data_IF_393129310591
#
_entry.id   IF_393129310591
#
_cell.length_a   1.000
_cell.length_b   1.000
_cell.length_c   1.000
_cell.angle_alpha   90.00
_cell.angle_beta   90.00
_cell.angle_gamma   90.00
#
_symmetry.space_group_name_H-M   'P 1'
#
loop_
_entity.id
_entity.type
_entity.pdbx_description
1 polymer ?
#
# COMPACT_ATOMS: atom_id res chain seq x y z
N UNK A 1 -10.24 -11.37 22.95
CA UNK A 1 -9.44 -11.72 21.93
C UNK A 1 -9.03 -13.14 22.07
N UNK A 2 -9.90 -14.13 21.89
CA UNK A 2 -10.09 -15.17 21.70
C UNK A 2 -10.56 -16.15 20.63
N UNK A 3 -11.19 -15.09 20.05
CA UNK A 3 -12.55 -16.10 18.10
C UNK A 3 -10.78 -16.21 17.01
N UNK A 4 -10.16 -15.55 17.12
CA UNK A 4 -9.01 -15.26 15.96
C UNK A 4 -8.27 -16.82 15.94
N UNK A 5 -7.75 -16.88 17.20
CA UNK A 5 -7.01 -18.21 18.12
C UNK A 5 -7.81 -19.88 17.35
N UNK A 6 -9.27 -19.63 17.44
CA UNK A 6 -9.70 -20.83 17.33
C UNK A 6 -10.33 -21.13 16.14
N UNK A 7 -10.10 -20.05 15.35
CA UNK A 7 -10.65 -19.87 13.96
C UNK A 7 -9.70 -20.63 13.25
N UNK A 8 -8.52 -20.24 13.67
CA UNK A 8 -6.81 -20.61 12.92
C UNK A 8 -6.58 -21.63 13.45
N UNK A 9 -6.33 -22.47 13.94
CA UNK A 9 -6.34 -23.70 14.85
C UNK A 9 -7.42 -24.58 13.66
N UNK A 10 -8.80 -24.43 13.84
CA UNK A 10 -9.63 -25.10 12.67
C UNK A 10 -9.27 -24.94 11.06
N UNK A 11 -8.98 -23.93 11.01
CA UNK A 11 -8.12 -23.96 9.59
C UNK A 11 -7.49 -25.08 9.49
N UNK A 12 -5.94 -24.41 10.51
CA UNK A 12 -4.73 -25.55 10.50
C UNK A 12 -5.41 -27.08 10.65
N UNK A 13 -6.16 -27.64 11.23
CA UNK A 13 -6.54 -28.78 11.41
C UNK A 13 -7.39 -29.58 10.27
N UNK A 14 -8.29 -28.53 9.47
CA UNK A 14 -8.58 -29.02 7.86
C UNK A 14 -7.44 -29.27 7.03
N UNK A 15 -6.55 -28.16 6.90
CA UNK A 15 -5.13 -27.87 6.10
C UNK A 15 -4.49 -29.74 5.84
N UNK A 16 -4.53 -30.44 8.01
CA UNK A 16 -3.56 -30.98 7.75
C UNK A 16 -4.52 -32.50 7.17
N UNK A 17 -5.43 -32.54 7.55
CA UNK A 17 -6.32 -33.87 7.03
C UNK A 17 -6.74 -33.87 5.43
N UNK A 18 -7.13 -32.57 4.59
CA UNK A 18 -7.50 -32.53 3.82
C UNK A 18 -5.98 -32.21 2.43
N UNK A 19 -5.11 -31.24 3.29
CA UNK A 19 -4.18 -31.23 1.88
C UNK A 19 -3.47 -32.59 0.56
N UNK A 20 -3.80 -33.97 0.98
CA UNK A 20 -3.80 -34.65 0.58
C UNK A 20 -4.48 -34.91 -0.94
N UNK A 21 -5.67 -34.05 -1.03
CA UNK A 21 -6.50 -34.09 -2.01
C UNK A 21 -7.18 -33.11 -2.41
N UNK A 22 -6.74 -32.01 -1.51
CA UNK A 22 -7.59 -30.24 -2.10
C UNK A 22 -6.46 -29.89 -2.57
N UNK A 23 -5.85 -29.56 -4.10
CA UNK A 23 -5.12 -28.68 -4.66
C UNK A 23 -5.31 -27.38 -4.21
N UNK A 24 -4.15 -26.28 -4.16
CA UNK A 24 -4.13 -25.22 -3.23
C UNK A 24 -4.98 -24.16 -4.04
N UNK A 25 -5.04 -24.26 -5.33
CA UNK A 25 -6.15 -23.84 -5.97
C UNK A 25 -7.47 -23.65 -5.07
N UNK A 26 -8.19 -24.83 -5.00
CA UNK A 26 -9.34 -24.86 -4.58
C UNK A 26 -9.67 -24.78 -2.45
N UNK A 27 -8.49 -23.93 -2.36
CA UNK A 27 -8.32 -24.41 -0.75
C UNK A 27 -8.78 -22.34 -0.06
N UNK A 28 -9.54 -21.81 -1.16
CA UNK A 28 -10.10 -20.53 -0.75
C UNK A 28 -9.35 -19.63 0.16
N UNK A 29 -8.22 -19.74 0.31
CA UNK A 29 -7.51 -18.67 1.35
C UNK A 29 -7.36 -17.68 0.32
N UNK A 30 -7.74 -16.61 0.48
CA UNK A 30 -7.78 -15.36 0.08
C UNK A 30 -6.36 -14.86 1.02
N UNK A 31 -5.40 -14.74 0.76
CA UNK A 31 -4.13 -14.27 1.17
C UNK A 31 -3.82 -12.89 0.86
N UNK A 32 -4.86 -12.59 0.20
CA UNK A 32 -5.34 -10.54 0.07
C UNK A 32 -6.04 -9.73 1.01
N UNK A 33 -4.90 -8.80 1.48
CA UNK A 33 -5.76 -7.97 2.70
C UNK A 33 -7.17 -7.82 1.60
N UNK A 34 -7.83 -7.24 2.56
CA UNK A 34 -9.26 -6.65 2.34
C UNK A 34 -9.03 -5.31 2.37
N UNK A 35 -8.83 -4.95 0.96
CA UNK A 35 -9.29 -3.23 0.54
C UNK A 35 -10.07 -2.86 0.88
N UNK A 36 -10.32 -1.38 1.74
CA UNK A 36 -11.23 -0.79 2.00
C UNK A 36 -11.50 0.15 1.22
N UNK A 37 -12.87 -0.02 0.18
CA UNK A 37 -13.38 0.12 -0.70
C UNK A 37 -13.85 1.13 -0.37
N UNK A 38 -13.40 2.45 -1.14
CA UNK A 38 -14.49 4.26 -0.90
C UNK A 38 -15.62 4.35 -1.25
N UNK A 39 -16.78 5.59 -0.87
CA UNK A 39 -17.54 5.24 -0.88
C UNK A 39 -18.36 5.85 -1.87
N UNK A 40 -18.78 4.49 -2.72
CA UNK A 40 -19.84 4.99 -4.30
C UNK A 40 -20.38 6.43 -4.20
N UNK A 41 -21.23 6.85 -2.85
CA UNK A 41 -21.92 8.13 -3.25
C UNK A 41 -20.68 9.80 -3.01
N UNK A 42 -19.58 9.41 -3.06
CA UNK A 42 -18.70 10.06 -2.82
C UNK A 42 -17.04 9.79 -3.70
N UNK A 43 -16.74 11.00 -4.29
CA UNK A 43 -15.13 10.46 -4.65
C UNK A 43 -14.24 11.46 -4.48
N UNK A 44 -13.18 11.29 -3.74
CA UNK A 44 -12.72 11.99 -3.07
C UNK A 44 -11.25 12.04 -4.06
N UNK A 45 -10.81 13.11 -4.14
CA UNK A 45 -9.12 13.29 -4.55
C UNK A 45 -8.17 14.51 -3.54
N UNK A 46 -7.06 13.96 -4.08
CA UNK A 46 -5.84 14.72 -3.38
C UNK A 46 -4.91 15.46 -4.21
N UNK A 47 -4.89 16.46 -3.99
CA UNK A 47 -3.87 17.36 -4.58
C UNK A 47 -2.18 17.65 -4.10
N UNK A 48 -1.42 17.71 -5.08
CA UNK A 48 0.47 18.17 -4.44
C UNK A 48 0.31 18.92 -5.49
N UNK A 49 1.14 20.21 -4.47
CA UNK A 49 2.20 21.48 -5.37
C UNK A 49 3.64 20.55 -5.08
N UNK A 50 3.74 20.50 -5.84
CA UNK A 50 4.95 20.00 -6.27
C UNK A 50 5.70 20.98 -6.00
N UNK A 51 5.57 22.21 -6.87
CA UNK A 51 6.55 23.66 -6.60
C UNK A 51 6.84 24.05 -4.91
N UNK A 52 5.93 23.75 -3.55
CA UNK A 52 6.78 23.79 -2.76
C UNK A 52 6.89 22.44 -1.97
N UNK A 53 7.17 21.32 -2.57
CA UNK A 53 7.46 19.84 -2.16
C UNK A 53 9.34 20.37 -1.93
N UNK A 54 9.47 20.45 -0.85
CA UNK A 54 10.85 20.08 -0.34
C UNK A 54 11.42 18.66 -0.11
N UNK A 55 10.74 17.90 -0.12
CA UNK A 55 11.46 16.04 -0.03
C UNK A 55 11.66 15.53 1.45
N UNK A 56 10.87 16.46 2.42
CA UNK A 56 10.79 15.95 3.97
C UNK A 56 10.29 14.94 4.70
N UNK A 57 9.77 14.24 3.46
CA UNK A 57 9.26 12.34 3.39
C UNK A 57 7.89 12.61 4.57
N UNK A 58 7.54 13.69 5.13
CA UNK A 58 6.76 14.31 6.06
C UNK A 58 5.30 12.83 5.96
N UNK A 59 4.91 13.18 4.37
CA UNK A 59 3.54 12.34 3.86
C UNK A 59 3.97 10.97 3.79
N UNK A 60 5.19 10.45 3.83
CA UNK A 60 5.67 8.93 4.22
C UNK A 60 5.36 8.22 5.32
N UNK A 61 5.68 9.28 6.39
CA UNK A 61 5.86 9.01 8.20
C UNK A 61 4.32 9.03 8.44
N UNK A 62 3.52 9.97 7.72
CA UNK A 62 2.05 10.36 8.24
C UNK A 62 1.32 9.17 7.57
N UNK A 63 1.80 8.51 6.33
CA UNK A 63 1.05 7.59 5.90
C UNK A 63 1.15 6.11 7.03
N UNK A 64 2.51 6.02 7.05
CA UNK A 64 2.98 4.74 7.99
C UNK A 64 2.32 4.57 9.29
N UNK A 65 1.75 5.91 9.84
CA UNK A 65 1.49 6.25 11.21
C UNK A 65 -0.13 5.63 11.09
N UNK A 66 -0.83 6.32 9.92
CA UNK A 66 -1.93 6.20 9.90
C UNK A 66 -2.65 4.66 9.37
N UNK A 67 -2.12 4.33 8.91
CA UNK A 67 -2.17 2.92 7.79
C UNK A 67 -1.43 1.84 8.98
N UNK A 68 -1.26 2.11 10.00
CA UNK A 68 0.15 0.97 10.41
C UNK A 68 0.72 -0.13 9.93
N UNK A 69 1.44 0.73 8.35
CA UNK A 69 1.75 -0.42 7.59
C UNK A 69 3.15 -1.18 7.87
N UNK A 70 2.80 -2.46 7.52
CA UNK A 70 4.54 -4.07 7.88
C UNK A 70 5.54 -2.71 7.63
N UNK A 71 6.40 -3.36 8.74
CA UNK A 71 8.07 -2.76 8.41
C UNK A 71 8.54 -3.26 7.11
N UNK A 72 9.51 -2.47 6.31
CA UNK A 72 9.89 -2.39 5.34
C UNK A 72 8.77 -2.13 4.00
N UNK A 73 7.37 -2.23 4.85
CA UNK A 73 6.73 -2.16 3.43
C UNK A 73 5.87 -0.71 3.54
N UNK A 74 6.49 0.50 2.37
CA UNK A 74 5.92 1.74 2.37
C UNK A 74 5.06 1.90 0.45
N UNK A 75 3.35 2.63 1.48
CA UNK A 75 3.08 2.55 0.49
C UNK A 75 2.63 4.22 -0.08
N UNK A 76 3.65 5.12 0.29
CA UNK A 76 4.05 6.38 -0.28
C UNK A 76 5.49 6.42 -0.43
N UNK A 77 6.11 7.47 -1.25
CA UNK A 77 7.01 7.51 -1.56
C UNK A 77 7.84 8.64 -2.52
N UNK A 78 8.90 9.34 -2.00
CA UNK A 78 9.41 10.66 -2.73
C UNK A 78 10.59 9.91 -3.62
N UNK A 79 10.13 9.89 -4.56
CA UNK A 79 11.14 10.42 -5.40
C UNK A 79 11.99 11.45 -5.99
N UNK A 80 13.42 11.35 -6.31
CA UNK A 80 14.21 12.52 -6.87
C UNK A 80 14.71 12.06 -8.26
N UNK A 81 14.24 13.51 -8.95
CA UNK A 81 14.61 12.92 -10.42
C UNK A 81 15.50 14.22 -11.50
N UNK A 82 16.37 13.91 -11.87
CA UNK A 82 16.74 15.06 -12.39
C UNK A 82 16.48 15.04 -13.88
N UNK A 83 16.16 16.14 -14.51
CA UNK A 83 15.43 16.44 -15.49
C UNK A 83 16.15 17.38 -16.13
N UNK A 84 16.14 17.71 -17.77
CA UNK A 84 16.88 17.99 -18.49
C UNK A 84 15.58 18.51 -18.94
N UNK A 85 15.63 19.92 -19.20
CA UNK A 85 14.28 20.53 -19.92
C UNK A 85 14.61 21.02 -21.23
N UNK A 86 14.26 20.69 -22.25
CA UNK A 86 14.64 20.96 -23.78
C UNK A 86 14.30 22.30 -23.95
N UNK A 87 15.29 22.90 -24.11
CA UNK A 87 15.26 24.00 -24.71
C UNK A 87 15.91 25.45 -23.46
N UNK A 88 16.03 24.47 -22.12
CA UNK A 88 17.55 25.33 -20.94
C UNK A 88 18.60 24.71 -20.59
N UNK A 89 19.48 25.48 -21.08
CA UNK A 89 20.65 24.79 -20.11
C UNK A 89 20.78 24.97 -18.74
N UNK A 90 20.37 23.34 -18.33
CA UNK A 90 20.59 22.90 -17.24
C UNK A 90 19.66 21.97 -16.39
N UNK A 91 20.59 21.22 -15.84
CA UNK A 91 19.74 20.08 -15.16
C UNK A 91 19.41 20.59 -13.97
N UNK A 92 18.04 20.22 -13.66
CA UNK A 92 17.06 21.02 -12.02
C UNK A 92 16.70 19.43 -11.11
N UNK A 93 16.52 19.38 -10.10
CA UNK A 93 15.64 18.21 -9.41
C UNK A 93 14.44 18.53 -8.71
N UNK A 94 13.64 17.79 -9.07
CA UNK A 94 12.24 17.70 -9.28
C UNK A 94 12.25 16.62 -8.22
N UNK A 95 11.20 16.43 -7.33
CA UNK A 95 10.66 15.41 -6.33
C UNK A 95 9.68 15.39 -6.55
N UNK A 96 9.16 14.12 -6.64
CA UNK A 96 8.16 13.70 -7.22
C UNK A 96 7.59 12.44 -5.80
N UNK A 97 6.58 13.11 -5.05
CA UNK A 97 5.39 11.89 -4.02
C UNK A 97 4.48 11.06 -5.31
N UNK A 98 5.05 9.84 -5.25
CA UNK A 98 3.80 8.73 -5.74
C UNK A 98 3.48 8.12 -4.46
N UNK A 99 1.88 8.52 -4.31
CA UNK A 99 1.53 8.17 -3.60
C UNK A 99 0.67 6.69 -3.86
N UNK A 100 0.15 6.01 -3.12
CA UNK A 100 -1.05 4.97 -3.10
C UNK A 100 -2.49 5.32 -3.37
N UNK A 101 -3.35 5.37 -4.97
CA UNK A 101 -4.41 5.75 -4.94
C UNK A 101 -5.20 5.61 -3.47
N UNK A 102 -5.63 6.58 -2.67
CA UNK A 102 -6.94 6.57 -2.18
C UNK A 102 -8.30 6.40 -3.08
N UNK A 103 -8.81 4.52 -2.91
CA UNK A 103 -9.90 4.63 -3.62
C UNK A 103 -10.95 4.60 -2.24
#
# INVERSE_FOLDING_TARGET
MDLGKRKFLQQLGVLTAGASLVPLSQAGIKLSPERREGSEDKRYGMLIDLRRCVGCQSCTVSCTIENQTPQGQFRTTVNQYQVAIKGQEGITNVLLPRLCKPL
#
